data_IF_525486750411
#
_entry.id   IF_525486750411
#
_cell.length_a   1.000
_cell.length_b   1.000
_cell.length_c   1.000
_cell.angle_alpha   90.00
_cell.angle_beta   90.00
_cell.angle_gamma   90.00
#
_symmetry.space_group_name_H-M   'P 1'
#
loop_
_entity.id
_entity.type
_entity.pdbx_description
1 polymer ?
#
# COMPACT_ATOMS: atom_id res chain seq x y z
N UNK A 1 -12.12 8.64 5.71
CA UNK A 1 -11.01 7.40 6.19
C UNK A 1 -10.68 6.01 5.40
N UNK A 2 -9.64 5.80 4.89
CA UNK A 2 -9.93 5.13 3.86
C UNK A 2 -8.28 3.87 4.61
N UNK A 3 -9.20 2.47 5.12
CA UNK A 3 -8.07 1.60 5.82
C UNK A 3 -8.24 0.28 4.48
N UNK A 4 -7.22 0.04 4.77
CA UNK A 4 -7.16 -1.19 4.10
C UNK A 4 -7.51 -1.61 2.76
N UNK A 5 -8.41 -0.21 2.16
CA UNK A 5 -8.43 -0.28 0.85
C UNK A 5 -7.80 -0.20 -0.82
N UNK A 6 -6.66 0.14 -0.52
CA UNK A 6 -5.56 0.67 -1.13
C UNK A 6 -5.23 -0.72 -1.48
N UNK A 7 -5.15 -1.60 -1.17
CA UNK A 7 -3.83 -2.96 -1.60
C UNK A 7 -4.66 -3.97 -2.28
N UNK A 8 -6.17 -3.50 -2.64
CA UNK A 8 -7.07 -4.44 -3.15
C UNK A 8 -7.64 -3.89 -3.93
N UNK A 9 -7.10 -2.42 -4.85
CA UNK A 9 -7.72 -2.00 -5.81
C UNK A 9 -6.49 -2.24 -7.41
N UNK A 10 -7.31 -2.21 -8.12
CA UNK A 10 -6.50 -2.63 -9.66
C UNK A 10 -5.49 -1.15 -9.67
N UNK A 11 -6.20 0.01 -9.85
CA UNK A 11 -5.09 1.08 -10.36
C UNK A 11 -4.92 1.67 -9.00
N UNK A 12 -4.36 1.97 -7.72
CA UNK A 12 -3.71 2.44 -6.67
C UNK A 12 -3.84 4.22 -6.78
N UNK A 13 -3.28 4.65 -8.34
CA UNK A 13 -2.75 5.72 -8.89
C UNK A 13 -4.20 6.56 -9.02
N UNK A 14 -5.65 6.00 -10.11
CA UNK A 14 -6.69 6.10 -10.14
C UNK A 14 -7.44 6.79 -8.59
N UNK A 15 -7.48 5.72 -7.71
CA UNK A 15 -8.01 5.42 -6.64
C UNK A 15 -7.20 6.70 -6.11
N UNK A 16 -6.26 6.96 -5.95
CA UNK A 16 -5.50 8.32 -5.11
C UNK A 16 -6.31 9.28 -5.27
N UNK A 17 -5.88 9.38 -6.31
CA UNK A 17 -6.03 10.92 -7.44
C UNK A 17 -7.54 10.84 -6.98
N UNK A 18 -9.01 9.83 -7.40
CA UNK A 18 -10.21 10.26 -6.71
C UNK A 18 -10.44 10.54 -5.21
N UNK A 19 -9.54 9.48 -4.84
CA UNK A 19 -9.59 10.47 -3.25
C UNK A 19 -8.79 11.78 -2.85
N UNK A 20 -8.30 12.25 -3.53
CA UNK A 20 -7.55 13.54 -3.73
C UNK A 20 -8.99 14.92 -4.50
N UNK A 21 -9.48 14.51 -5.46
CA UNK A 21 -10.29 14.90 -5.92
C UNK A 21 -11.70 15.44 -4.58
N UNK A 22 -12.48 14.15 -4.39
CA UNK A 22 -13.24 14.24 -3.57
C UNK A 22 -13.13 15.28 -2.21
N UNK A 23 -11.99 15.98 -1.56
CA UNK A 23 -11.46 15.49 -0.64
C UNK A 23 -11.89 18.00 -0.34
N UNK A 24 -13.07 18.16 0.40
CA UNK A 24 -13.04 19.49 0.20
C UNK A 24 -12.15 20.31 0.94
N UNK A 25 -12.10 21.73 0.69
CA UNK A 25 -10.63 22.21 1.25
C UNK A 25 -10.83 22.22 2.61
N UNK A 26 -9.52 22.25 3.16
CA UNK A 26 -9.50 21.80 4.95
C UNK A 26 -9.64 20.25 4.98
N UNK A 27 -10.14 19.94 4.13
CA UNK A 27 -10.26 18.61 4.55
C UNK A 27 -9.02 17.78 5.21
N UNK A 28 -9.17 16.29 5.61
CA UNK A 28 -7.96 15.56 6.54
C UNK A 28 -8.48 14.30 5.39
N UNK A 29 -7.49 13.74 4.78
CA UNK A 29 -7.79 11.95 4.26
C UNK A 29 -6.55 11.27 5.57
N UNK A 30 -7.32 10.18 6.39
CA UNK A 30 -6.27 9.48 7.01
C UNK A 30 -6.39 8.21 5.63
N UNK A 31 -5.06 7.46 5.10
CA UNK A 31 -4.68 6.19 4.66
C UNK A 31 -4.30 5.38 5.14
N UNK A 32 -4.86 4.30 5.18
CA UNK A 32 -3.67 3.38 5.77
C UNK A 32 -3.47 2.65 4.94
N UNK A 33 -2.32 1.74 5.06
CA UNK A 33 -2.02 0.17 4.09
C UNK A 33 -1.08 -0.66 4.75
N UNK A 34 -0.90 -2.23 4.63
CA UNK A 34 0.13 -2.72 5.41
C UNK A 34 1.06 -3.11 5.35
N UNK A 35 1.90 -3.06 6.46
CA UNK A 35 3.68 -3.24 5.27
C UNK A 35 3.46 -5.05 5.07
N UNK A 36 4.23 -5.17 3.84
CA UNK A 36 3.96 -6.49 3.21
C UNK A 36 5.79 -7.02 3.46
N UNK A 37 6.50 -6.38 4.46
CA UNK A 37 7.89 -6.92 4.48
C UNK A 37 8.02 -7.72 5.54
N UNK A 38 6.63 -8.56 5.90
CA UNK A 38 6.67 -9.65 6.63
C UNK A 38 7.27 -11.01 5.69
N UNK A 39 8.28 -11.79 6.15
CA UNK A 39 8.97 -12.80 5.96
C UNK A 39 7.43 -13.79 5.29
N UNK A 40 6.53 -13.76 6.35
CA UNK A 40 5.28 -14.75 5.29
C UNK A 40 4.44 -13.79 5.19
N UNK A 41 3.42 -14.16 3.92
CA UNK A 41 2.22 -13.35 3.38
C UNK A 41 1.09 -14.16 3.98
N UNK A 42 0.01 -13.04 4.80
CA UNK A 42 -0.66 -13.45 5.50
C UNK A 42 -2.20 -13.91 5.23
N UNK A 43 -2.77 -13.67 4.45
CA UNK A 43 -3.42 -14.14 3.49
C UNK A 43 -3.51 -16.21 2.85
N UNK A 44 -1.92 -16.16 2.54
CA UNK A 44 -1.66 -17.05 2.02
C UNK A 44 -0.24 -18.50 2.38
N UNK A 45 -0.08 -17.94 3.37
CA UNK A 45 1.43 -18.40 4.07
C UNK A 45 2.50 -18.58 3.04
N UNK A 46 2.69 -18.33 1.79
CA UNK A 46 3.31 -18.58 1.07
C UNK A 46 4.49 -17.59 1.27
N UNK A 47 6.02 -18.12 2.38
CA UNK A 47 6.84 -17.03 2.50
C UNK A 47 7.61 -16.40 1.03
N UNK A 48 8.14 -15.10 0.79
CA UNK A 48 8.28 -14.38 0.18
C UNK A 48 7.95 -14.23 -1.09
N UNK A 49 6.74 -14.74 -0.98
CA UNK A 49 5.60 -14.24 -2.73
C UNK A 49 5.66 -12.97 -2.76
N UNK A 50 5.54 -12.29 -2.02
CA UNK A 50 5.67 -10.58 -1.98
C UNK A 50 6.95 -9.97 -2.40
N UNK A 51 8.22 -10.25 -1.72
CA UNK A 51 9.34 -9.79 -2.32
C UNK A 51 9.90 -9.54 -3.46
N UNK A 52 9.57 -10.13 -3.95
CA UNK A 52 10.10 -10.20 -6.31
C UNK A 52 8.95 -9.08 -6.39
N UNK A 53 9.59 -7.57 -7.47
CA UNK A 53 9.17 -6.96 -8.01
C UNK A 53 7.59 -7.73 -8.87
N UNK A 54 6.19 -6.78 -9.03
CA UNK A 54 5.38 -7.61 -9.06
C UNK A 54 5.77 -8.36 -10.87
N UNK A 55 6.09 -7.88 -11.82
CA UNK A 55 6.41 -8.85 -13.31
C UNK A 55 6.50 -10.19 -12.74
N UNK A 56 7.91 -10.24 -12.18
CA UNK A 56 8.51 -11.47 -11.49
C UNK A 56 7.76 -12.60 -10.67
N UNK A 57 7.05 -11.73 -9.76
CA UNK A 57 5.91 -12.47 -8.67
C UNK A 57 4.91 -13.31 -9.75
N UNK A 58 4.71 -12.24 -10.40
CA UNK A 58 3.35 -12.73 -11.40
C UNK A 58 3.75 -13.76 -12.36
N UNK A 59 4.72 -13.70 -12.74
CA UNK A 59 5.66 -14.91 -13.42
C UNK A 59 5.79 -15.85 -12.76
N UNK A 60 5.88 -16.02 -11.52
CA UNK A 60 6.22 -17.27 -10.93
C UNK A 60 5.03 -17.96 -10.17
N UNK A 61 4.06 -16.79 -9.82
CA UNK A 61 2.44 -17.52 -9.72
C UNK A 61 1.90 -17.86 -10.69
N UNK A 62 2.21 -17.30 -11.94
CA UNK A 62 1.78 -18.35 -13.28
C UNK A 62 2.22 -19.73 -13.60
N UNK A 63 3.70 -19.55 -13.42
CA UNK A 63 4.29 -20.95 -13.22
C UNK A 63 3.91 -21.90 -12.21
N UNK A 64 4.05 -21.74 -11.10
CA UNK A 64 3.00 -22.16 -10.03
C UNK A 64 1.81 -22.94 -10.52
N UNK A 65 0.57 -22.13 -10.94
CA UNK A 65 -0.52 -22.24 -11.71
C UNK A 65 -0.79 -22.91 -12.73
N UNK A 66 0.86 -23.71 -13.29
CA UNK A 66 0.46 -23.87 -14.88
C UNK A 66 0.27 -25.74 -14.36
N UNK A 67 0.00 -26.19 -15.44
CA UNK A 67 -0.46 -27.37 -15.67
C UNK A 67 0.78 -28.62 -15.05
N UNK A 68 1.66 -27.77 -15.23
CA UNK A 68 2.92 -28.78 -14.28
C UNK A 68 2.86 -28.76 -12.81
N UNK A 69 2.74 -27.34 -12.43
CA UNK A 69 2.87 -26.78 -10.49
C UNK A 69 1.43 -27.30 -10.10
N UNK A 70 0.04 -27.12 -10.49
CA UNK A 70 -1.06 -27.63 -10.13
C UNK A 70 -1.19 -29.20 -9.67
N UNK A 71 -0.59 -29.88 -9.43
CA UNK A 71 -0.68 -31.35 -9.14
C UNK A 71 -0.02 -31.28 -7.33
N UNK A 72 0.94 -30.18 -7.82
CA UNK A 72 1.70 -29.87 -6.20
C UNK A 72 0.94 -29.09 -5.27
N UNK A 73 -0.68 -28.29 -5.64
CA UNK A 73 -1.50 -27.06 -5.56
C UNK A 73 -2.72 -27.86 -4.36
N UNK A 74 -3.04 -27.07 -3.57
CA UNK A 74 -3.91 -27.30 -2.43
C UNK A 74 -5.16 -26.53 -3.51
N UNK A 75 -6.81 -26.86 -3.27
CA UNK A 75 -7.39 -26.17 -4.02
C UNK A 75 -7.60 -24.82 -3.62
N UNK A 76 -7.32 -24.78 -1.93
CA UNK A 76 -6.72 -23.00 -1.46
C UNK A 76 -6.25 -22.61 -1.65
N UNK A 77 -4.99 -22.89 -1.85
CA UNK A 77 -3.67 -22.40 -2.11
C UNK A 77 -4.05 -21.78 -3.90
N UNK A 78 -4.50 -22.85 -4.60
CA UNK A 78 -4.68 -22.29 -5.82
C UNK A 78 -5.70 -20.83 -6.25
N UNK A 79 -6.87 -21.11 -5.06
CA UNK A 79 -7.90 -19.92 -5.23
C UNK A 79 -6.92 -18.64 -4.58
N UNK A 80 -6.66 -18.93 -3.55
CA UNK A 80 -5.46 -17.71 -3.22
C UNK A 80 -4.27 -17.14 -3.84
N UNK A 81 -3.69 -18.06 -5.02
CA UNK A 81 -2.57 -17.63 -6.11
C UNK A 81 -3.41 -16.68 -6.81
N UNK A 82 -4.41 -17.14 -7.47
CA UNK A 82 -5.31 -16.73 -8.64
C UNK A 82 -5.94 -15.33 -8.18
N UNK A 83 -6.68 -15.02 -6.55
CA UNK A 83 -6.47 -14.22 -6.32
C UNK A 83 -5.72 -12.53 -5.79
N UNK A 84 -4.60 -13.32 -5.94
CA UNK A 84 -3.17 -12.59 -5.66
C UNK A 84 -2.64 -11.88 -7.18
N UNK A 85 -3.04 -12.97 -8.06
CA UNK A 85 -2.70 -12.81 -9.32
C UNK A 85 -2.60 -11.51 -10.45
N UNK A 86 -1.96 -10.94 -10.42
CA UNK A 86 -2.43 -9.60 -10.92
C UNK A 86 -2.47 -8.36 -10.24
N UNK A 87 -2.83 -8.71 -8.59
CA UNK A 87 -2.81 -7.68 -7.39
C UNK A 87 -2.23 -6.46 -7.23
N UNK A 88 -2.02 -5.75 -7.86
CA UNK A 88 -0.86 -4.53 -7.64
C UNK A 88 -1.19 -3.96 -5.88
N UNK A 89 0.26 -4.18 -5.68
CA UNK A 89 -0.09 -3.73 -3.99
C UNK A 89 1.28 -2.29 -3.95
N UNK A 90 0.26 -1.30 -3.87
CA UNK A 90 1.12 -0.18 -3.96
C UNK A 90 2.00 -0.14 -2.37
N UNK A 91 3.80 0.18 -2.52
CA UNK A 91 4.20 0.40 -1.42
C UNK A 91 4.10 1.97 -0.78
N UNK A 92 4.40 1.59 0.26
CA UNK A 92 4.97 2.97 0.93
C UNK A 92 5.11 4.10 0.28
N UNK A 93 6.33 3.64 -0.39
CA UNK A 93 6.90 4.25 -1.20
C UNK A 93 6.24 4.97 -2.62
N UNK A 94 5.27 3.99 -3.08
CA UNK A 94 4.57 4.35 -4.21
C UNK A 94 3.32 5.52 -3.96
N UNK A 95 3.05 4.88 -2.59
CA UNK A 95 2.07 6.15 -1.86
C UNK A 95 2.97 7.46 -2.15
N UNK A 96 3.83 7.66 -1.28
CA UNK A 96 4.47 8.78 -0.93
C UNK A 96 5.01 9.62 -2.32
N UNK A 97 5.39 8.84 -3.46
CA UNK A 97 5.76 9.43 -5.15
C UNK A 97 4.17 9.71 -5.55
N UNK A 98 3.07 8.64 -5.57
CA UNK A 98 1.69 9.51 -6.05
C UNK A 98 1.26 10.81 -5.23
N UNK A 99 1.71 10.80 -4.09
CA UNK A 99 1.46 12.16 -2.96
C UNK A 99 2.09 13.56 -4.10
N UNK A 100 3.01 12.73 -3.58
CA UNK A 100 4.40 14.02 -4.36
C UNK A 100 4.18 14.73 -5.92
N UNK A 101 3.41 13.50 -6.64
CA UNK A 101 2.92 13.90 -7.94
C UNK A 101 1.90 14.94 -7.76
N UNK A 102 0.90 14.43 -6.80
CA UNK A 102 -0.56 15.26 -7.09
C UNK A 102 -0.66 16.15 -5.74
N UNK A 103 0.43 16.64 -5.14
CA UNK A 103 0.72 17.80 -4.40
C UNK A 103 0.11 19.01 -4.76
N UNK A 104 0.61 19.61 -5.48
CA UNK A 104 0.70 20.75 -6.40
C UNK A 104 -1.06 20.71 -7.33
N UNK A 105 -1.21 20.18 -7.63
CA UNK A 105 -2.52 20.19 -8.46
C UNK A 105 -3.76 20.04 -7.64
N UNK A 106 -3.77 19.13 -6.28
CA UNK A 106 -4.98 19.20 -5.56
C UNK A 106 -4.82 20.04 -4.45
N UNK A 107 -3.72 20.78 -4.25
CA UNK A 107 -3.27 21.94 -2.83
C UNK A 107 -3.25 21.33 -1.59
N UNK A 108 -2.41 19.72 -1.60
CA UNK A 108 -2.10 18.69 -0.50
C UNK A 108 -1.35 19.51 -0.07
N UNK A 109 -1.12 19.27 1.70
CA UNK A 109 -0.37 19.67 2.39
C UNK A 109 0.06 17.57 2.92
N UNK A 110 1.09 17.02 3.15
CA UNK A 110 1.70 15.82 3.86
C UNK A 110 1.51 16.51 5.09
N UNK A 111 0.75 15.89 6.21
CA UNK A 111 0.37 15.74 7.42
C UNK A 111 1.54 14.84 8.65
N UNK A 112 1.26 13.59 7.55
CA UNK A 112 2.52 12.33 8.48
C UNK A 112 2.50 11.45 7.25
N UNK A 113 3.17 10.93 7.67
CA UNK A 113 3.89 9.62 6.89
C UNK A 113 4.38 8.77 7.86
N UNK A 114 4.11 7.63 8.49
CA UNK A 114 4.61 6.80 9.88
C UNK A 114 4.10 5.58 9.35
N UNK A 115 4.97 4.53 10.30
CA UNK A 115 4.51 3.27 10.08
C UNK A 115 3.84 3.28 12.14
N UNK A 116 3.29 2.34 11.89
CA UNK A 116 2.40 2.05 13.15
C UNK A 116 2.40 0.76 13.59
N UNK A 117 1.94 0.04 14.81
CA UNK A 117 1.49 -1.19 15.31
C UNK A 117 0.62 -0.82 16.78
N UNK A 118 0.60 -2.40 17.21
CA UNK A 118 -0.35 -2.60 18.12
C UNK A 118 -0.27 -1.91 19.63
N UNK A 119 0.82 -1.43 19.95
CA UNK A 119 1.56 -0.83 21.11
C UNK A 119 1.43 0.24 21.02
N UNK A 120 0.87 1.38 20.14
CA UNK A 120 0.59 2.75 20.07
C UNK A 120 1.41 3.51 19.18
N UNK A 121 1.11 4.42 18.75
CA UNK A 121 1.63 5.47 17.93
C UNK A 121 3.30 5.80 18.12
N UNK A 122 4.14 5.48 17.32
CA UNK A 122 5.13 5.79 17.33
C UNK A 122 5.69 7.16 16.70
N UNK A 123 5.77 8.42 17.56
CA UNK A 123 6.07 9.49 17.10
C UNK A 123 6.72 10.25 15.62
N UNK A 124 6.06 10.87 15.27
CA UNK A 124 6.19 11.57 14.46
C UNK A 124 7.82 11.39 13.65
N UNK A 125 8.11 11.30 12.03
CA UNK A 125 8.78 11.82 11.55
C UNK A 125 8.13 13.18 11.34
N UNK A 126 8.29 14.52 11.70
CA UNK A 126 8.52 15.84 11.81
C UNK A 126 9.11 16.48 10.56
N UNK A 127 8.34 17.36 9.96
CA UNK A 127 8.15 18.16 8.72
C UNK A 127 9.89 17.69 8.52
N UNK A 128 10.54 16.75 7.08
CA UNK A 128 11.60 17.12 6.44
C UNK A 128 12.28 16.09 6.08
N UNK A 129 12.23 15.42 6.52
CA UNK A 129 13.20 13.66 6.76
C UNK A 129 12.36 12.63 6.12
N UNK A 130 12.85 12.11 5.10
CA UNK A 130 12.17 11.17 4.41
C UNK A 130 12.78 9.86 5.58
N UNK A 131 12.60 9.58 6.77
CA UNK A 131 12.94 8.03 6.87
C UNK A 131 12.63 6.98 6.97
N UNK A 132 12.77 6.58 5.80
CA UNK A 132 12.07 5.07 5.25
C UNK A 132 12.55 3.82 5.68
N UNK A 133 14.15 4.23 5.98
CA UNK A 133 14.67 2.70 6.04
C UNK A 133 15.27 2.12 7.15
N UNK A 134 14.51 2.85 8.63
CA UNK A 134 14.41 2.15 9.88
C UNK A 134 13.60 1.18 10.01
N UNK A 135 12.55 0.97 9.72
CA UNK A 135 11.19 0.93 10.01
C UNK A 135 10.31 -0.56 9.62
N UNK A 136 10.90 -1.16 9.07
CA UNK A 136 10.27 -2.38 7.75
C UNK A 136 9.48 -3.57 8.86
N UNK A 137 9.68 -3.42 10.34
CA UNK A 137 9.06 -4.42 11.05
C UNK A 137 7.72 -4.54 11.58
N UNK A 138 6.74 -2.97 11.42
CA UNK A 138 5.36 -2.81 11.94
C UNK A 138 4.81 -2.76 10.79
N UNK A 139 3.45 -3.17 11.51
CA UNK A 139 2.54 -3.38 10.75
C UNK A 139 1.69 -3.20 9.48
N UNK A 140 1.54 -1.73 10.03
CA UNK A 140 0.57 -0.57 9.19
C UNK A 140 1.48 0.57 8.98
N UNK A 141 1.52 0.97 7.87
CA UNK A 141 1.79 2.37 7.37
C UNK A 141 0.50 3.21 6.90
N UNK A 142 0.62 4.68 7.70
CA UNK A 142 -0.55 5.80 7.57
C UNK A 142 -0.03 6.98 6.67
N UNK A 143 -0.52 7.17 5.85
CA UNK A 143 -0.63 8.40 5.07
C UNK A 143 -1.37 9.63 5.80
N UNK A 144 -1.01 10.86 6.21
CA UNK A 144 -2.08 11.70 6.34
C UNK A 144 -1.74 13.16 6.19
N UNK A 145 -2.76 13.28 4.94
CA UNK A 145 -3.06 14.42 3.99
C UNK A 145 -4.13 15.22 4.19
N UNK A 146 -3.70 16.90 4.34
CA UNK A 146 -4.85 17.70 4.41
C UNK A 146 -4.79 18.85 2.98
N UNK A 147 -5.88 19.07 2.76
CA UNK A 147 -6.19 19.89 1.74
C UNK A 147 -5.99 21.39 1.91
N UNK A 148 -5.62 22.20 1.98
CA UNK A 148 -5.26 23.85 2.16
C UNK A 148 -7.30 24.08 1.73
N UNK A 149 -6.67 25.19 2.84
CA UNK A 149 -8.48 25.86 3.08
C UNK A 149 -7.73 27.14 1.88
N UNK A 150 -8.61 26.80 0.97
CA UNK A 150 -8.24 27.70 -0.40
C UNK A 150 -8.47 29.03 -0.01
N UNK A 151 -7.50 29.94 0.18
CA UNK A 151 -7.66 31.54 0.10
C UNK A 151 -8.74 32.08 -0.48
N UNK A 152 -10.04 32.17 -0.08
CA UNK A 152 -11.10 32.97 -0.51
C UNK A 152 -10.84 34.06 -0.93
#
# INVERSE_FOLDING_TARGET
MSMHVVEHVQDAEVYMRELFRVMRPGGVLFLELPNRHYWQEQHTLVPWIHMPPNPVRNALMRLMLSPLGRPWLTLDLRQKLTALLDLLHPTPADLTKLFNRYRTKFDLQLVEASFYGAAGAVPQAAAGGMHILRRLHLPTFRLVVRRHEGTS
#
